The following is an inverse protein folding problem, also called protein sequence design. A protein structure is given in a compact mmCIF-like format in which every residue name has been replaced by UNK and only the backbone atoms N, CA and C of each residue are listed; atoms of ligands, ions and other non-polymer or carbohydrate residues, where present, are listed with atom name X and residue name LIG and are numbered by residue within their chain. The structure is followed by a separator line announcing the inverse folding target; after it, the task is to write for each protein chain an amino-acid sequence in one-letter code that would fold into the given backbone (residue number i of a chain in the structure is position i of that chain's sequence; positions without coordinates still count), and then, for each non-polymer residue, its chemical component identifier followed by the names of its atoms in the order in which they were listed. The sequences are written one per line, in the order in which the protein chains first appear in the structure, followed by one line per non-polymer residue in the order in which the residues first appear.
data_IF_964889333202
#
_entry.id   IF_964889333202
#
_cell.length_a   1.000
_cell.length_b   1.000
_cell.length_c   1.000
_cell.angle_alpha   90.00
_cell.angle_beta   90.00
_cell.angle_gamma   90.00
#
_symmetry.space_group_name_H-M   'P 1'
#
loop_
_entity.id
_entity.type
_entity.pdbx_description
1 polymer ?
#
# COMPACT_ATOMS: atom_id res chain seq x y z
N UNK A 1 47.36 29.37 -27.10
CA UNK A 1 46.75 29.46 -25.60
C UNK A 1 45.69 28.08 -25.30
N UNK A 2 46.01 27.03 -24.75
CA UNK A 2 45.29 25.85 -24.78
C UNK A 2 46.17 24.96 -23.73
N UNK A 3 45.67 24.87 -22.61
CA UNK A 3 46.19 23.96 -21.48
C UNK A 3 45.62 22.83 -21.58
N UNK A 4 46.20 21.68 -22.00
CA UNK A 4 45.52 20.72 -22.13
C UNK A 4 45.08 19.72 -20.43
N UNK A 5 43.93 20.24 -19.99
CA UNK A 5 43.74 19.97 -19.33
C UNK A 5 43.03 18.22 -18.95
N UNK A 6 43.25 17.21 -18.09
CA UNK A 6 43.02 16.01 -18.45
C UNK A 6 42.66 15.76 -17.31
N UNK A 7 41.18 14.84 -17.29
CA UNK A 7 40.41 14.69 -15.85
C UNK A 7 41.53 13.59 -14.96
N UNK A 8 41.01 13.75 -13.41
CA UNK A 8 42.08 12.54 -12.52
C UNK A 8 41.29 11.72 -12.80
N UNK A 9 41.56 10.82 -12.40
CA UNK A 9 41.11 9.28 -12.00
C UNK A 9 39.84 9.59 -10.85
N UNK A 10 39.80 10.69 -10.44
CA UNK A 10 38.50 11.12 -9.34
C UNK A 10 37.93 11.13 -10.17
N UNK A 11 37.89 12.66 -11.41
CA UNK A 11 36.92 13.41 -11.95
C UNK A 11 36.66 12.12 -12.80
N UNK A 12 37.21 11.04 -13.40
CA UNK A 12 36.43 10.07 -14.43
C UNK A 12 35.75 9.36 -14.13
N UNK A 13 36.21 8.90 -12.57
CA UNK A 13 34.89 8.21 -11.34
C UNK A 13 33.82 9.13 -11.49
N UNK A 14 33.97 10.10 -10.96
CA UNK A 14 32.78 11.12 -11.39
C UNK A 14 31.69 11.29 -12.37
N UNK A 15 32.41 11.46 -13.01
CA UNK A 15 32.00 11.50 -14.61
C UNK A 15 30.97 10.15 -14.88
N UNK A 16 31.73 9.05 -14.65
CA UNK A 16 31.11 7.81 -14.99
C UNK A 16 30.21 7.79 -13.89
N UNK A 17 29.82 8.00 -12.74
CA UNK A 17 29.01 7.91 -11.62
C UNK A 17 28.28 8.94 -12.12
N UNK A 18 28.27 10.36 -12.68
CA UNK A 18 27.04 11.07 -13.31
C UNK A 18 26.34 10.42 -14.46
N UNK A 19 26.86 10.24 -15.61
CA UNK A 19 26.75 9.28 -16.70
C UNK A 19 25.48 8.43 -16.77
N UNK A 20 26.11 7.13 -15.36
CA UNK A 20 25.38 6.22 -15.36
C UNK A 20 24.12 6.88 -14.07
N UNK A 21 23.84 7.73 -13.46
CA UNK A 21 22.85 8.50 -13.14
C UNK A 21 21.89 9.04 -13.69
N UNK A 22 22.42 9.53 -15.14
CA UNK A 22 21.68 10.23 -15.85
C UNK A 22 21.35 9.03 -16.79
N UNK A 23 21.56 7.98 -17.48
CA UNK A 23 20.68 6.64 -17.60
C UNK A 23 20.02 6.05 -17.13
N UNK A 24 20.03 5.80 -15.59
CA UNK A 24 19.00 5.23 -15.20
C UNK A 24 17.92 6.42 -14.81
N UNK A 25 18.04 7.82 -14.66
CA UNK A 25 17.09 9.16 -14.90
C UNK A 25 15.93 8.87 -16.36
N UNK A 26 17.11 8.94 -17.23
CA UNK A 26 16.12 8.74 -18.62
C UNK A 26 15.24 7.34 -18.59
N UNK A 27 15.99 6.35 -18.32
CA UNK A 27 14.88 5.03 -18.11
C UNK A 27 13.90 4.47 -17.89
N UNK A 28 13.62 5.99 -16.70
CA UNK A 28 12.82 5.97 -15.42
C UNK A 28 12.14 7.11 -15.90
N UNK A 29 12.61 7.66 -16.72
CA UNK A 29 11.65 8.96 -17.18
C UNK A 29 10.33 8.51 -18.77
N UNK A 30 11.43 7.40 -19.36
CA UNK A 30 10.92 6.98 -20.39
C UNK A 30 10.11 5.55 -20.16
N UNK A 31 10.13 4.96 -19.33
CA UNK A 31 9.19 3.99 -18.57
C UNK A 31 7.78 5.12 -18.02
N UNK A 32 7.67 6.25 -17.91
CA UNK A 32 6.79 6.90 -16.81
C UNK A 32 5.85 7.38 -18.06
N UNK A 33 5.96 7.25 -19.15
CA UNK A 33 5.23 7.78 -19.60
C UNK A 33 3.65 8.18 -19.70
N UNK A 34 2.81 7.32 -19.66
CA UNK A 34 1.78 6.95 -18.71
C UNK A 34 1.60 7.38 -16.99
N UNK A 35 0.78 8.41 -16.69
CA UNK A 35 0.65 8.76 -15.19
C UNK A 35 0.56 7.41 -14.13
N UNK A 36 -0.22 6.50 -15.02
CA UNK A 36 -0.56 5.15 -13.79
C UNK A 36 1.08 4.42 -13.79
N UNK A 37 2.06 4.49 -14.76
CA UNK A 37 3.34 4.64 -14.76
C UNK A 37 4.07 4.89 -13.37
N UNK A 38 4.38 6.15 -13.00
CA UNK A 38 4.73 6.67 -11.88
C UNK A 38 4.15 6.26 -11.04
N UNK A 39 2.92 5.84 -10.56
CA UNK A 39 2.22 5.34 -9.43
C UNK A 39 2.52 4.10 -9.08
N UNK A 40 2.85 2.84 -10.17
CA UNK A 40 4.47 1.36 -10.88
C UNK A 40 5.24 2.27 -10.21
N UNK A 41 6.16 2.80 -9.96
CA UNK A 41 7.46 3.12 -9.94
C UNK A 41 7.07 3.59 -8.76
N UNK A 42 6.00 4.48 -8.02
CA UNK A 42 5.99 4.67 -6.35
C UNK A 42 5.95 3.52 -5.44
N UNK A 43 5.23 2.44 -6.07
CA UNK A 43 5.41 1.01 -5.46
C UNK A 43 6.28 0.30 -5.58
N UNK A 44 7.14 0.65 -6.36
CA UNK A 44 8.72 -0.48 -6.65
C UNK A 44 9.42 0.63 -5.69
N UNK A 45 9.34 1.49 -4.84
CA UNK A 45 10.63 2.13 -4.27
C UNK A 45 10.18 1.72 -2.75
N UNK A 46 9.60 0.47 -2.22
CA UNK A 46 9.31 0.47 -0.97
C UNK A 46 8.67 -1.28 -0.85
N UNK A 47 9.64 -1.83 -0.97
CA UNK A 47 9.69 -3.49 -0.46
C UNK A 47 9.22 -3.74 1.16
N UNK A 48 8.10 -4.65 1.42
CA UNK A 48 7.57 -4.55 2.23
C UNK A 48 7.23 -6.14 2.45
N UNK A 49 7.19 -7.27 3.62
CA UNK A 49 6.36 -8.23 4.26
C UNK A 49 5.01 -8.28 3.89
N UNK A 50 4.42 -6.62 4.45
CA UNK A 50 2.84 -6.27 3.76
C UNK A 50 2.29 -6.61 2.60
N UNK A 51 1.14 -7.74 2.40
CA UNK A 51 0.92 -8.10 1.34
C UNK A 51 -0.29 -6.76 0.57
N UNK A 52 -0.69 -5.89 0.97
CA UNK A 52 -1.59 -4.98 0.92
C UNK A 52 -0.78 -3.93 0.87
N UNK A 53 -0.53 -3.16 -0.28
CA UNK A 53 -0.24 -1.65 0.05
C UNK A 53 -0.89 -0.56 -1.19
N UNK A 54 -1.92 -0.13 0.03
CA UNK A 54 -2.84 0.99 -0.77
C UNK A 54 -2.42 2.12 -0.40
N UNK A 55 -2.24 2.65 -1.90
CA UNK A 55 -1.97 4.15 -2.18
C UNK A 55 -3.47 5.20 -1.58
N UNK A 56 -2.88 5.93 -1.15
CA UNK A 56 -3.98 7.01 -0.86
C UNK A 56 -3.80 8.32 -0.26
N UNK A 57 -4.40 9.43 -0.20
CA UNK A 57 -3.98 10.50 0.75
C UNK A 57 -5.08 10.92 1.91
N UNK A 58 -4.22 11.80 2.51
CA UNK A 58 -4.63 11.99 4.25
C UNK A 58 -5.88 12.87 3.97
N UNK A 59 -7.31 12.52 4.57
CA UNK A 59 -7.97 13.67 4.65
C UNK A 59 -8.40 14.57 5.78
N UNK A 60 -8.38 13.71 7.20
CA UNK A 60 -8.41 14.26 8.16
C UNK A 60 -6.88 13.57 8.97
N UNK A 61 -6.42 14.21 9.87
CA UNK A 61 -5.94 13.66 11.50
C UNK A 61 -6.27 14.09 13.06
N UNK A 62 -6.59 13.02 13.33
CA UNK A 62 -7.18 13.63 14.79
C UNK A 62 -5.97 13.04 16.16
N UNK A 63 -6.31 13.72 16.93
CA UNK A 63 -5.61 13.74 18.10
C UNK A 63 -6.41 13.24 19.26
N UNK A 64 -5.25 11.57 19.44
CA UNK A 64 -6.34 10.58 20.69
C UNK A 64 -5.31 10.24 21.53
N UNK A 65 -4.74 11.11 22.70
CA UNK A 65 -3.91 10.95 23.39
C UNK A 65 -2.60 10.42 23.34
N UNK A 66 -1.69 9.20 23.31
CA UNK A 66 -0.79 9.02 22.22
C UNK A 66 -0.57 8.74 21.28
N UNK A 67 -2.16 8.42 20.60
CA UNK A 67 -1.86 8.08 19.18
C UNK A 67 -2.90 9.47 18.61
N UNK A 68 -2.17 9.22 17.28
CA UNK A 68 -3.25 9.87 16.37
C UNK A 68 -4.20 8.78 15.58
N UNK A 69 -5.46 9.18 14.53
CA UNK A 69 -6.50 8.58 14.19
C UNK A 69 -6.34 9.20 12.83
N UNK A 70 -5.74 9.07 11.59
CA UNK A 70 -5.82 9.24 10.38
C UNK A 70 -6.25 8.92 9.20
N UNK A 71 -7.33 9.30 8.80
CA UNK A 71 -7.88 9.02 7.72
C UNK A 71 -7.59 9.02 6.11
N UNK A 72 -7.20 8.13 5.59
CA UNK A 72 -7.41 7.95 4.17
C UNK A 72 -8.31 7.81 3.15
N UNK A 73 -8.25 8.76 2.22
CA UNK A 73 -8.77 8.69 1.22
C UNK A 73 -8.43 7.46 0.16
N UNK A 74 -8.54 6.22 -0.58
CA UNK A 74 -8.13 5.40 -1.69
C UNK A 74 -8.28 6.15 -3.05
N UNK A 75 -9.00 5.13 -3.68
CA UNK A 75 -9.05 5.57 -4.87
C UNK A 75 -10.57 5.38 -4.47
N UNK A 76 -11.17 6.48 -5.28
CA UNK A 76 -12.75 6.66 -5.46
C UNK A 76 -13.23 6.95 -3.91
N UNK A 77 -14.73 6.74 -3.47
CA UNK A 77 -15.18 6.82 -2.15
C UNK A 77 -15.06 6.10 -1.25
N UNK A 78 -13.66 5.57 -1.07
CA UNK A 78 -13.26 4.36 -0.35
C UNK A 78 -11.87 5.11 0.69
N UNK A 79 -12.38 4.74 2.00
CA UNK A 79 -11.61 5.33 2.79
C UNK A 79 -11.12 4.22 3.83
N UNK A 80 -9.71 4.65 4.99
CA UNK A 80 -9.16 3.86 5.23
C UNK A 80 -8.77 4.49 6.92
N UNK A 81 -9.20 4.18 7.48
CA UNK A 81 -8.68 4.62 9.30
C UNK A 81 -7.39 3.64 9.26
N UNK A 82 -6.70 4.62 10.22
CA UNK A 82 -5.30 4.12 10.85
C UNK A 82 -4.94 4.88 12.05
N UNK A 83 -4.46 3.76 12.86
CA UNK A 83 -3.77 4.58 14.50
C UNK A 83 -2.51 4.53 14.12
N UNK A 84 -1.82 5.41 14.47
CA UNK A 84 -0.10 5.55 14.40
C UNK A 84 0.01 6.17 15.75
N UNK A 85 0.90 6.38 16.10
CA UNK A 85 1.42 7.25 17.62
C UNK A 85 1.95 8.48 16.87
N UNK A 86 1.74 9.18 18.19
CA UNK A 86 2.49 11.01 17.50
C UNK A 86 2.96 10.95 16.96
N UNK A 87 4.35 10.17 17.28
CA UNK A 87 5.66 10.76 17.20
C UNK A 87 5.96 10.16 15.83
N UNK A 88 4.92 9.31 15.24
CA UNK A 88 5.10 8.55 13.90
C UNK A 88 4.41 10.25 12.78
N UNK A 89 3.29 10.49 13.44
CA UNK A 89 2.88 11.38 12.75
C UNK A 89 3.75 12.52 12.87
N UNK A 90 4.64 12.86 13.76
CA UNK A 90 5.45 14.28 13.49
C UNK A 90 6.79 13.69 12.76
N UNK A 91 7.22 12.68 12.77
CA UNK A 91 8.68 12.03 12.10
C UNK A 91 8.22 11.58 10.65
N UNK A 92 7.14 11.63 10.50
CA UNK A 92 6.95 11.28 9.02
C UNK A 92 6.13 12.78 8.44
N UNK A 93 5.67 13.68 9.10
CA UNK A 93 5.02 15.38 8.58
C UNK A 93 3.95 14.57 8.01
N UNK A 94 3.23 13.55 8.75
CA UNK A 94 1.69 13.32 8.32
C UNK A 94 0.91 14.61 8.14
N UNK A 95 0.64 15.48 7.53
CA UNK A 95 -0.39 16.33 7.25
C UNK A 95 -1.49 16.03 6.12
N UNK A 96 -2.65 17.09 6.44
CA UNK A 96 -3.83 17.03 5.69
C UNK A 96 -3.21 16.80 3.70
N UNK A 97 -3.67 15.94 3.25
CA UNK A 97 -3.47 15.93 1.73
C UNK A 97 -1.79 15.75 1.61
N UNK A 98 -1.05 14.87 2.45
CA UNK A 98 -0.16 14.33 2.07
C UNK A 98 -0.73 12.52 1.31
N UNK A 99 0.63 12.40 0.25
CA UNK A 99 0.00 11.04 0.23
C UNK A 99 0.98 10.08 1.06
N UNK A 100 -0.04 8.73 1.38
CA UNK A 100 0.79 7.44 1.67
C UNK A 100 0.35 6.41 0.89
N UNK A 101 1.24 5.33 1.86
CA UNK A 101 0.89 4.09 1.28
C UNK A 101 0.31 3.48 2.32
N UNK A 102 -0.82 3.21 2.71
CA UNK A 102 -1.51 2.09 4.06
C UNK A 102 -0.90 0.26 3.58
N UNK A 103 0.14 0.41 4.40
CA UNK A 103 0.30 -1.27 4.27
C UNK A 103 -0.36 -2.19 5.33
N UNK A 104 -0.54 -3.36 4.77
CA UNK A 104 -1.68 -4.01 5.63
C UNK A 104 -1.35 -5.70 5.53
N UNK A 105 -0.81 -6.72 6.64
CA UNK A 105 -0.59 -7.55 6.75
C UNK A 105 -1.50 -8.49 6.36
N UNK A 106 -1.44 -9.63 4.88
CA UNK A 106 -3.07 -10.40 4.80
C UNK A 106 -3.32 -10.93 5.62
N UNK A 107 -2.95 -11.35 6.79
CA UNK A 107 -3.53 -12.64 7.83
C UNK A 107 -3.65 -11.66 9.15
N UNK A 108 -3.80 -9.79 8.93
CA UNK A 108 -5.16 -8.98 9.56
C UNK A 108 -6.07 -8.70 9.66
N UNK A 109 -6.69 -9.53 7.80
CA UNK A 109 -8.57 -9.37 7.42
C UNK A 109 -9.05 -10.22 7.78
N UNK A 110 -9.80 -9.71 8.14
CA UNK A 110 -10.73 -10.33 8.67
C UNK A 110 -12.20 -10.65 7.83
N UNK A 111 -12.07 -11.62 7.06
CA UNK A 111 -13.22 -11.82 5.77
C UNK A 111 -14.77 -12.47 6.51
N UNK A 112 -15.62 -11.31 5.99
CA UNK A 112 -17.56 -11.62 6.46
C UNK A 112 -18.44 -11.71 5.02
N UNK A 113 -18.65 -12.65 5.07
CA UNK A 113 -20.04 -12.52 4.02
C UNK A 113 -20.89 -10.72 3.89
N UNK A 114 -21.07 -10.23 2.33
CA UNK A 114 -21.90 -9.15 2.48
C UNK A 114 -22.88 -8.55 3.55
N UNK A 115 -23.57 -9.47 4.23
CA UNK A 115 -25.19 -8.97 4.42
C UNK A 115 -24.22 -9.00 6.45
N UNK A 116 -23.23 -9.43 6.60
CA UNK A 116 -22.96 -9.22 7.69
C UNK A 116 -22.83 -7.86 8.66
N UNK A 117 -23.34 -7.42 9.81
CA UNK A 117 -23.62 -6.01 10.81
C UNK A 117 -22.55 -6.28 10.75
N UNK A 118 -21.98 -4.74 10.69
CA UNK A 118 -20.16 -4.42 11.23
C UNK A 118 -20.64 -3.84 12.62
N UNK A 119 -20.04 -4.57 13.52
CA UNK A 119 -20.54 -4.54 15.04
C UNK A 119 -19.45 -3.73 15.58
N UNK A 120 -18.60 -3.13 14.78
CA UNK A 120 -17.51 -2.55 15.34
C UNK A 120 -16.72 -1.36 14.18
N UNK A 121 -16.76 -0.24 15.00
CA UNK A 121 -15.74 1.14 14.19
C UNK A 121 -14.33 0.32 13.28
N UNK A 122 -14.14 -0.99 12.77
CA UNK A 122 -12.70 -0.99 11.89
C UNK A 122 -13.16 -0.42 10.53
N UNK A 123 -11.90 -0.42 10.02
CA UNK A 123 -11.90 -0.57 8.36
C UNK A 123 -12.92 -1.87 7.85
N UNK A 124 -13.93 -1.17 7.05
CA UNK A 124 -14.89 -2.39 6.25
C UNK A 124 -14.28 -2.23 4.73
N UNK A 125 -13.95 -2.74 4.02
CA UNK A 125 -13.39 -3.21 1.93
C UNK A 125 -14.78 -4.04 1.99
N UNK A 126 -15.40 -3.32 0.73
CA UNK A 126 -16.42 -4.55 0.21
C UNK A 126 -15.24 -4.71 -1.65
N UNK A 127 -15.53 -5.46 -1.38
CA UNK A 127 -14.76 -6.09 -3.00
C UNK A 127 -15.00 -7.99 -3.40
N UNK A 128 -14.96 -7.93 -4.53
CA UNK A 128 -15.59 -9.13 -4.92
C UNK A 128 -13.97 -10.32 -4.87
N UNK A 129 -14.13 -11.48 -4.80
CA UNK A 129 -13.56 -12.53 -4.45
C UNK A 129 -12.61 -12.78 -5.99
N UNK A 130 -12.16 -12.36 -6.36
CA UNK A 130 -11.34 -13.08 -7.82
C UNK A 130 -11.17 -14.52 -7.45
N UNK A 131 -9.87 -15.18 -6.20
CA UNK A 131 -9.35 -16.22 -6.65
C UNK A 131 -8.89 -16.54 -5.18
N UNK A 132 -9.54 -18.03 -4.39
CA UNK A 132 -9.10 -18.36 -3.27
C UNK A 132 -8.01 -19.63 -3.96
N UNK A 133 -6.83 -19.70 -2.72
CA UNK A 133 -5.66 -20.91 -2.77
C UNK A 133 -5.31 -21.00 -1.95
N UNK A 134 -5.88 -22.58 -2.06
CA UNK A 134 -5.70 -23.25 -0.78
C UNK A 134 -3.80 -23.65 -0.16
N UNK A 135 -3.68 -23.55 0.63
CA UNK A 135 -2.32 -23.99 1.27
C UNK A 135 -2.33 -25.66 1.65
N UNK A 136 -1.47 -26.42 1.63
CA UNK A 136 -1.22 -27.74 2.18
C UNK A 136 -1.48 -28.29 3.41
N UNK A 137 -0.83 -27.02 3.96
CA UNK A 137 -0.76 -26.95 5.73
C UNK A 137 -1.04 -25.22 6.04
N UNK A 138 -2.46 -24.79 6.25
CA UNK A 138 -2.05 -23.20 6.58
C UNK A 138 -3.42 -22.42 5.68
N UNK A 139 -3.73 -21.14 6.22
CA UNK A 139 -4.54 -20.45 5.50
C UNK A 139 -4.54 -20.61 4.32
N UNK A 140 -5.54 -20.59 3.27
CA UNK A 140 -6.03 -20.12 2.13
C UNK A 140 -5.68 -18.47 1.73
N UNK A 141 -5.06 -18.74 0.89
CA UNK A 141 -4.67 -17.19 -0.08
C UNK A 141 -6.11 -16.55 -0.44
N UNK A 142 -6.65 -15.47 -0.39
CA UNK A 142 -7.96 -14.61 -0.86
C UNK A 142 -7.72 -14.00 -1.40
N UNK A 143 -7.83 -13.62 -2.93
CA UNK A 143 -7.51 -12.48 -3.68
C UNK A 143 -9.29 -11.85 -4.14
N UNK A 144 -8.99 -10.47 -3.51
CA UNK A 144 -9.81 -9.47 -3.89
C UNK A 144 -9.88 -8.40 -4.27
N UNK A 145 -10.58 -8.18 -5.07
CA UNK A 145 -10.55 -6.87 -6.06
C UNK A 145 -11.67 -5.79 -5.46
N UNK A 146 -11.18 -4.48 -5.24
CA UNK A 146 -11.74 -3.38 -4.54
C UNK A 146 -12.25 -2.84 -5.49
N UNK A 147 -13.53 -2.07 -5.73
CA UNK A 147 -14.14 -1.15 -6.66
C UNK A 147 -13.40 -0.30 -7.71
N UNK A 148 -11.84 0.37 -6.94
CA UNK A 148 -10.71 0.68 -7.46
C UNK A 148 -10.34 0.44 -8.39
N UNK A 149 -10.03 -1.09 -8.57
CA UNK A 149 -9.22 -2.06 -9.24
C UNK A 149 -8.42 -2.16 -8.45
N UNK A 150 -7.75 -1.50 -7.09
CA UNK A 150 -7.24 -2.42 -6.07
C UNK A 150 -7.23 -3.63 -6.36
N UNK A 151 -6.41 -4.50 -5.95
CA UNK A 151 -6.23 -6.06 -5.38
C UNK A 151 -5.54 -6.29 -4.12
N UNK A 152 -6.77 -7.08 -3.15
CA UNK A 152 -6.63 -6.93 -1.30
C UNK A 152 -5.94 -8.53 -1.60
N UNK A 153 -5.22 -9.01 -0.45
CA UNK A 153 -4.36 -10.06 0.01
C UNK A 153 -4.70 -10.77 0.97
N UNK A 154 -5.74 -11.42 1.64
CA UNK A 154 -6.14 -11.86 2.78
C UNK A 154 -6.11 -13.22 2.97
N UNK A 155 -5.70 -14.00 4.31
CA UNK A 155 -5.48 -15.11 4.82
C UNK A 155 -6.64 -15.54 5.43
N UNK A 156 -7.20 -16.82 5.33
CA UNK A 156 -8.87 -17.29 5.91
C UNK A 156 -8.83 -18.80 6.10
N UNK A 157 -8.60 -19.20 6.96
CA UNK A 157 -8.83 -21.19 7.12
C UNK A 157 -9.96 -21.63 6.06
N UNK A 158 -9.75 -22.59 5.58
CA UNK A 158 -10.79 -23.08 4.70
C UNK A 158 -11.83 -23.30 4.98
N UNK A 159 -12.48 -23.51 6.96
CA UNK A 159 -12.99 -24.04 7.56
C UNK A 159 -14.00 -22.58 7.39
N UNK A 160 -13.58 -21.49 7.99
CA UNK A 160 -14.09 -19.74 7.61
C UNK A 160 -14.91 -19.46 6.06
N UNK A 161 -13.70 -19.49 5.70
CA UNK A 161 -14.12 -19.15 4.29
C UNK A 161 -15.89 -20.38 3.56
N UNK A 162 -15.62 -21.67 4.02
CA UNK A 162 -17.02 -22.46 3.94
C UNK A 162 -18.07 -21.95 4.74
N UNK A 163 -17.96 -21.70 5.79
CA UNK A 163 -19.12 -21.38 7.03
C UNK A 163 -19.53 -20.14 6.62
N UNK A 164 -18.52 -19.33 6.03
CA UNK A 164 -18.96 -17.87 5.02
C UNK A 164 -19.58 -17.52 3.79
N UNK A 165 -19.19 -19.22 3.16
CA UNK A 165 -19.67 -19.53 1.50
C UNK A 165 -18.78 -18.20 0.82
N UNK A 166 -17.56 -17.81 1.30
CA UNK A 166 -16.93 -17.28 0.54
C UNK A 166 -16.30 -18.07 -0.36
N UNK A 167 -16.41 -18.03 -1.86
CA UNK A 167 -16.37 -18.32 -3.21
C UNK A 167 -15.47 -17.48 -4.14
N UNK A 168 -14.92 -17.97 -4.69
CA UNK A 168 -14.60 -17.15 -6.07
C UNK A 168 -16.23 -16.89 -6.67
N UNK A 169 -15.82 -15.40 -7.08
CA UNK A 169 -16.81 -14.16 -7.19
C UNK A 169 -18.16 -14.00 -6.56
N UNK A 170 -17.85 -14.02 -5.39
CA UNK A 170 -18.81 -13.95 -4.16
C UNK A 170 -18.47 -12.65 -4.04
N UNK A 171 -18.89 -11.53 -3.46
CA UNK A 171 -18.82 -10.20 -2.54
C UNK A 171 -18.59 -10.47 -1.39
N UNK A 172 -17.19 -10.15 -0.55
CA UNK A 172 -16.91 -9.92 0.40
C UNK A 172 -16.35 -8.70 1.35
N UNK A 173 -16.73 -8.82 2.56
CA UNK A 173 -16.10 -8.00 3.33
C UNK A 173 -14.75 -8.22 4.03
N UNK A 174 -13.71 -7.25 3.89
CA UNK A 174 -12.70 -7.30 4.64
C UNK A 174 -12.52 -6.20 5.60
N UNK A 175 -12.41 -6.80 6.80
CA UNK A 175 -12.39 -5.99 8.42
C UNK A 175 -10.99 -6.07 8.75
N UNK A 176 -10.62 -4.73 9.77
CA UNK A 176 -9.71 -4.80 9.97
C UNK A 176 -9.67 -3.56 11.23
N UNK A 177 -8.99 -3.67 12.14
CA UNK A 177 -8.64 -2.30 13.08
C UNK A 177 -7.86 -1.39 12.32
N UNK A 178 -8.34 0.23 12.42
CA UNK A 178 -7.04 0.84 12.46
C UNK A 178 -5.82 0.66 12.69
N UNK A 179 -5.60 -0.01 14.17
CA UNK A 179 -4.03 -0.40 14.70
C UNK A 179 -3.26 -0.98 13.79
N UNK A 180 -4.13 -1.96 13.68
CA UNK A 180 -3.60 -3.09 12.24
C UNK A 180 -3.03 -2.33 10.23
N UNK A 181 -3.05 -0.99 10.35
CA UNK A 181 -2.61 -0.53 9.81
C UNK A 181 -1.31 0.33 9.55
N UNK A 182 -0.36 0.00 8.71
CA UNK A 182 1.19 0.86 8.86
C UNK A 182 0.72 1.99 8.10
N UNK A 183 1.76 3.37 8.15
CA UNK A 183 1.72 4.20 6.87
C UNK A 183 3.31 4.51 6.84
N UNK A 184 3.29 4.49 5.38
CA UNK A 184 4.80 4.76 4.43
C UNK A 184 4.35 6.34 4.16
N UNK A 185 5.34 6.44 3.67
CA UNK A 185 5.73 8.24 2.52
C UNK A 185 6.11 7.44 1.56
N UNK A 186 5.45 7.20 -0.12
CA UNK A 186 6.28 7.05 -1.32
C UNK A 186 7.58 8.20 -1.29
N UNK A 187 8.78 7.47 -1.61
CA UNK A 187 9.45 8.02 -1.96
C UNK A 187 9.90 8.38 -3.31
#
# INVERSE_FOLDING_TARGET
GGGGAKLSVEGERVLRLYQRVQALQAQVLEAAEDSSDLDLLNRLTLRTSARNQLLGRIVSITRQGHNDQVRLQLAGEVFIEAQVTHDSTLRLELENGTEVVALIKAGWLELHADNSEETNGNNCLIGRIDNVTDAEDGPSEVRITLPGGQTLCAMATPEHLHAQQLKSGATVQARFAASLVLLGIPM
#
